data_IF_204426008874
#
_entry.id   IF_204426008874
#
_cell.length_a   1.000
_cell.length_b   1.000
_cell.length_c   1.000
_cell.angle_alpha   90.00
_cell.angle_beta   90.00
_cell.angle_gamma   90.00
#
_symmetry.space_group_name_H-M   'P 1'
#
loop_
_entity.id
_entity.type
_entity.pdbx_description
1 polymer ?
#
# COMPACT_ATOMS: atom_id res chain seq x y z
N UNK A 1 -36.80 15.19 -51.17
CA UNK A 1 -35.14 14.91 -51.01
C UNK A 1 -34.67 15.46 -49.02
N UNK A 2 -35.28 16.38 -48.99
CA UNK A 2 -34.44 17.01 -47.64
C UNK A 2 -35.46 15.85 -46.20
N UNK A 3 -36.18 15.40 -46.12
CA UNK A 3 -36.45 14.08 -44.81
C UNK A 3 -35.97 13.33 -44.84
N UNK A 4 -35.53 12.56 -46.09
CA UNK A 4 -34.80 11.18 -45.92
C UNK A 4 -33.58 11.36 -44.91
N UNK A 5 -32.46 12.04 -45.21
CA UNK A 5 -31.13 12.54 -44.66
C UNK A 5 -31.30 12.56 -43.17
N UNK A 6 -32.51 13.37 -42.52
CA UNK A 6 -32.89 13.72 -41.33
C UNK A 6 -33.31 11.92 -40.52
N UNK A 7 -33.86 11.59 -41.09
CA UNK A 7 -34.55 10.28 -40.47
C UNK A 7 -33.24 9.11 -40.54
N UNK A 8 -32.13 9.42 -41.96
CA UNK A 8 -30.94 8.48 -41.58
C UNK A 8 -30.45 8.75 -40.17
N UNK A 9 -30.19 10.62 -40.29
CA UNK A 9 -28.82 10.34 -38.59
C UNK A 9 -29.78 9.80 -37.31
N UNK A 10 -30.78 9.89 -37.71
CA UNK A 10 -31.67 9.76 -36.28
C UNK A 10 -31.59 8.27 -36.18
N UNK A 11 -31.86 7.53 -37.16
CA UNK A 11 -31.38 5.97 -37.03
C UNK A 11 -29.68 5.35 -36.68
N UNK A 12 -28.82 6.39 -37.19
CA UNK A 12 -27.67 5.87 -37.21
C UNK A 12 -27.16 6.65 -35.65
N UNK A 13 -26.89 7.67 -34.74
CA UNK A 13 -28.04 8.00 -33.39
C UNK A 13 -28.73 7.02 -33.22
N UNK A 14 -29.59 6.01 -32.92
CA UNK A 14 -29.95 5.37 -32.46
C UNK A 14 -29.01 4.02 -32.21
N UNK A 15 -28.47 3.44 -33.42
CA UNK A 15 -27.44 2.32 -33.34
C UNK A 15 -26.76 2.97 -32.17
N UNK A 16 -25.69 3.87 -32.60
CA UNK A 16 -24.71 4.52 -31.58
C UNK A 16 -24.93 4.45 -30.21
N UNK A 17 -26.14 4.64 -29.85
CA UNK A 17 -26.63 4.92 -28.53
C UNK A 17 -26.54 3.28 -27.86
N UNK A 18 -27.40 2.40 -29.01
CA UNK A 18 -27.75 1.13 -28.55
C UNK A 18 -26.13 0.36 -28.53
N UNK A 19 -25.63 0.31 -29.65
CA UNK A 19 -24.14 0.19 -29.40
C UNK A 19 -23.29 0.31 -28.11
N UNK A 20 -23.23 1.59 -27.59
CA UNK A 20 -22.63 2.00 -26.72
C UNK A 20 -23.53 1.47 -25.39
N UNK A 21 -24.84 1.32 -25.51
CA UNK A 21 -25.24 0.40 -24.38
C UNK A 21 -25.42 -0.72 -24.06
N UNK A 22 -24.86 -1.65 -24.86
CA UNK A 22 -24.52 -2.65 -24.86
C UNK A 22 -23.26 -3.22 -24.81
N UNK A 23 -21.79 -2.47 -25.23
CA UNK A 23 -20.30 -2.42 -24.67
C UNK A 23 -20.94 -2.11 -22.88
N UNK A 24 -21.49 -1.11 -22.32
CA UNK A 24 -21.13 -0.64 -21.20
C UNK A 24 -21.70 -1.60 -20.24
N UNK A 25 -22.92 -2.71 -20.60
CA UNK A 25 -23.40 -3.26 -20.58
C UNK A 25 -22.74 -4.93 -20.09
N UNK A 26 -21.98 -5.06 -21.13
CA UNK A 26 -20.65 -6.09 -21.20
C UNK A 26 -19.69 -5.85 -20.25
N UNK A 27 -19.10 -4.50 -19.92
CA UNK A 27 -18.14 -4.39 -19.89
C UNK A 27 -18.90 -4.56 -18.01
N UNK A 28 -19.65 -4.33 -17.68
CA UNK A 28 -20.64 -3.80 -16.36
C UNK A 28 -20.34 -5.41 -15.56
N UNK A 29 -20.58 -6.42 -16.80
CA UNK A 29 -20.87 -7.91 -16.40
C UNK A 29 -19.59 -8.52 -16.02
N UNK A 30 -18.20 -7.79 -17.12
CA UNK A 30 -17.57 -8.43 -16.70
C UNK A 30 -16.61 -7.89 -15.45
N UNK A 31 -17.44 -6.54 -15.12
CA UNK A 31 -16.28 -6.13 -13.69
C UNK A 31 -17.73 -6.79 -12.65
N UNK A 32 -18.35 -6.93 -12.47
CA UNK A 32 -19.14 -7.78 -11.66
C UNK A 32 -18.72 -8.71 -11.79
N UNK A 33 -18.52 -10.12 -12.60
CA UNK A 33 -17.82 -11.37 -12.88
C UNK A 33 -16.48 -11.54 -11.71
N UNK A 34 -15.88 -10.38 -12.31
CA UNK A 34 -14.36 -10.42 -12.02
C UNK A 34 -14.26 -10.15 -9.99
N UNK A 35 -15.36 -8.91 -9.65
CA UNK A 35 -15.73 -8.71 -8.03
C UNK A 35 -15.98 -9.72 -7.66
N UNK A 36 -17.19 -10.63 -8.24
CA UNK A 36 -17.81 -11.78 -7.35
C UNK A 36 -16.66 -13.53 -7.36
N UNK A 37 -15.68 -13.33 -8.64
CA UNK A 37 -14.30 -14.06 -8.54
C UNK A 37 -13.32 -13.53 -7.33
N UNK A 38 -13.26 -12.54 -7.11
CA UNK A 38 -12.05 -12.60 -6.35
C UNK A 38 -12.65 -12.76 -4.74
N UNK A 39 -14.26 -11.61 -4.42
CA UNK A 39 -14.59 -11.92 -3.39
C UNK A 39 -14.47 -13.35 -3.02
N UNK A 40 -15.35 -14.53 -3.91
CA UNK A 40 -15.29 -15.72 -3.93
C UNK A 40 -13.86 -16.95 -3.44
N UNK A 41 -12.66 -16.25 -4.11
CA UNK A 41 -11.49 -16.31 -3.52
C UNK A 41 -10.86 -16.47 -2.28
N UNK A 42 -11.02 -14.80 -2.09
CA UNK A 42 -11.13 -14.31 -0.74
C UNK A 42 -11.56 -14.78 0.71
N UNK A 43 -12.68 -15.29 0.41
CA UNK A 43 -13.51 -16.49 0.74
C UNK A 43 -13.11 -17.65 1.00
N UNK A 44 -12.84 -17.90 0.09
CA UNK A 44 -12.28 -19.53 0.20
C UNK A 44 -10.68 -20.03 0.77
N UNK A 45 -9.83 -18.80 0.48
CA UNK A 45 -8.74 -18.72 1.10
C UNK A 45 -8.32 -17.56 1.33
N UNK A 46 -9.16 -17.49 2.55
CA UNK A 46 -8.54 -15.83 3.20
C UNK A 46 -7.22 -15.36 3.65
N UNK A 47 -6.36 -16.33 4.55
CA UNK A 47 -5.07 -16.47 4.50
C UNK A 47 -4.10 -15.88 3.17
N UNK A 48 -4.41 -16.77 2.31
CA UNK A 48 -3.76 -16.56 0.71
C UNK A 48 -4.35 -15.27 -0.14
N UNK A 49 -5.66 -15.20 -0.03
CA UNK A 49 -6.02 -13.84 -0.41
C UNK A 49 -5.23 -13.00 0.08
N UNK A 50 -5.34 -13.12 1.60
CA UNK A 50 -4.56 -11.35 1.79
C UNK A 50 -2.98 -11.31 1.77
N UNK A 51 -2.55 -12.55 1.67
CA UNK A 51 -1.03 -12.55 1.43
C UNK A 51 -1.04 -11.85 -0.47
N UNK A 52 -1.87 -12.12 -1.27
CA UNK A 52 -1.49 -11.62 -2.56
C UNK A 52 -2.27 -10.21 -2.65
N UNK A 53 -3.26 -9.86 -1.97
CA UNK A 53 -2.91 -8.34 -1.71
C UNK A 53 -1.76 -7.83 -0.74
N UNK A 54 -1.63 -7.78 0.34
CA UNK A 54 -0.77 -7.38 0.60
C UNK A 54 0.81 -7.43 -0.13
N UNK A 55 1.17 -8.23 -0.76
CA UNK A 55 2.16 -8.19 -1.76
C UNK A 55 2.12 -7.28 -3.00
N UNK A 56 0.64 -7.38 -3.05
CA UNK A 56 0.02 -6.35 -4.06
C UNK A 56 0.58 -4.84 -4.23
N UNK A 57 -0.08 -4.92 -2.90
CA UNK A 57 0.33 -3.09 -1.73
C UNK A 57 1.62 -3.06 -2.43
N UNK A 58 2.62 -4.05 -1.47
CA UNK A 58 4.07 -4.08 -1.81
C UNK A 58 4.44 -3.73 -2.77
N UNK A 59 4.59 -4.35 -4.35
CA UNK A 59 4.61 -4.13 -5.42
C UNK A 59 4.45 -2.45 -6.14
N UNK A 60 2.82 -2.77 -5.91
CA UNK A 60 2.54 -1.41 -6.41
C UNK A 60 3.10 0.38 -5.75
N UNK A 61 3.28 0.21 -4.70
CA UNK A 61 3.97 1.25 -3.58
C UNK A 61 5.01 1.47 -4.14
N UNK A 62 6.21 0.00 -4.46
CA UNK A 62 7.91 0.67 -4.53
C UNK A 62 7.52 0.82 -5.91
N UNK A 63 6.52 0.87 -6.81
CA UNK A 63 6.52 0.79 -8.43
C UNK A 63 6.46 2.40 -8.37
N UNK A 64 5.11 2.81 -7.40
CA UNK A 64 5.18 4.19 -7.39
C UNK A 64 6.29 5.30 -7.07
N UNK A 65 7.09 4.58 -5.98
CA UNK A 65 7.91 5.18 -5.17
C UNK A 65 9.19 5.43 -6.10
N UNK A 66 9.44 4.29 -6.95
CA UNK A 66 10.50 4.65 -8.41
C UNK A 66 9.91 5.24 -9.38
N UNK A 67 8.87 5.51 -9.57
CA UNK A 67 7.79 6.06 -10.82
C UNK A 67 8.25 7.98 -10.49
N UNK A 68 8.20 8.22 -9.62
CA UNK A 68 7.69 9.04 -8.75
C UNK A 68 9.42 10.06 -8.74
N UNK A 69 10.49 9.07 -8.03
CA UNK A 69 12.08 9.45 -7.53
C UNK A 69 12.39 9.82 -9.02
N UNK A 70 12.16 8.67 -10.25
CA UNK A 70 13.13 8.76 -11.65
C UNK A 70 11.76 10.28 -12.42
N UNK A 71 10.97 10.74 -12.46
CA UNK A 71 10.04 11.56 -12.99
C UNK A 71 10.44 12.76 -11.81
N UNK A 72 10.85 13.05 -11.16
CA UNK A 72 10.84 14.24 -9.99
C UNK A 72 11.82 14.67 -9.30
N UNK A 73 12.70 13.56 -8.93
CA UNK A 73 14.18 13.98 -8.08
C UNK A 73 15.63 13.58 -9.10
N UNK A 74 15.41 12.30 -9.55
CA UNK A 74 16.85 11.78 -10.00
C UNK A 74 16.42 12.39 -11.87
N UNK A 75 17.57 13.06 -11.81
CA UNK A 75 17.98 13.58 -13.32
C UNK A 75 20.39 13.19 -13.08
N UNK A 76 19.90 11.89 -13.87
CA UNK A 76 19.61 11.60 -15.46
C UNK A 76 19.05 10.09 -14.85
N UNK A 77 17.56 10.07 -15.47
CA UNK A 77 16.95 9.03 -15.07
C UNK A 77 17.38 7.54 -15.12
N UNK A 78 17.04 7.11 -13.84
CA UNK A 78 17.99 5.80 -14.31
C UNK A 78 16.22 4.73 -14.37
N UNK A 79 16.92 3.28 -15.04
CA UNK A 79 15.96 2.24 -15.08
C UNK A 79 14.93 1.90 -13.87
N UNK A 80 13.81 1.44 -13.63
CA UNK A 80 13.06 1.18 -12.31
C UNK A 80 13.82 -0.34 -12.19
N UNK A 81 14.15 -0.36 -10.93
CA UNK A 81 15.20 -1.06 -9.80
C UNK A 81 14.04 -2.27 -9.83
N UNK A 82 14.16 -3.17 -10.90
CA UNK A 82 12.68 -4.46 -10.58
C UNK A 82 13.40 -5.34 -9.85
N UNK A 83 14.89 -5.90 -9.58
CA UNK A 83 15.26 -6.70 -7.98
C UNK A 83 14.64 -6.03 -7.09
N UNK A 84 14.47 -5.00 -6.56
CA UNK A 84 14.21 -4.36 -5.34
C UNK A 84 12.50 -4.80 -5.52
N UNK A 85 11.71 -4.42 -6.50
CA UNK A 85 10.50 -4.84 -6.95
C UNK A 85 10.26 -6.10 -6.53
N UNK A 86 11.10 -7.46 -7.18
CA UNK A 86 10.86 -8.66 -6.76
C UNK A 86 11.29 -8.60 -5.26
N UNK A 87 12.26 -8.34 -4.46
CA UNK A 87 12.09 -8.09 -3.09
C UNK A 87 10.89 -8.29 -2.39
N UNK A 88 10.36 -6.64 -2.70
CA UNK A 88 8.98 -5.96 -2.26
C UNK A 88 7.63 -7.26 -2.18
N UNK A 89 8.23 -8.05 -3.85
CA UNK A 89 6.96 -8.89 -4.17
C UNK A 89 7.42 -10.00 -2.96
N UNK A 90 8.04 -10.67 -2.69
CA UNK A 90 8.60 -11.82 -2.01
C UNK A 90 8.50 -11.78 -0.57
N UNK A 91 9.18 -10.52 -0.02
CA UNK A 91 8.31 -9.85 1.49
C UNK A 91 6.73 -9.55 1.62
N UNK A 92 6.47 -9.25 0.50
CA UNK A 92 4.48 -9.01 0.95
C UNK A 92 3.92 -10.09 0.76
N UNK A 93 3.86 -11.22 -0.04
CA UNK A 93 4.02 -12.24 -0.13
C UNK A 93 3.71 -13.50 0.34
N UNK A 94 4.84 -13.59 1.02
CA UNK A 94 5.55 -14.65 1.72
C UNK A 94 6.18 -14.47 2.93
N UNK A 95 6.33 -13.44 3.42
CA UNK A 95 6.86 -12.64 4.71
C UNK A 95 5.50 -11.87 5.52
N UNK A 96 5.43 -10.75 5.25
CA UNK A 96 4.79 -9.90 5.90
C UNK A 96 2.99 -10.43 5.68
N UNK A 97 2.62 -10.60 4.27
CA UNK A 97 1.15 -11.34 4.00
C UNK A 97 1.02 -12.01 5.17
N UNK A 98 1.42 -13.23 5.20
CA UNK A 98 1.48 -13.94 6.28
C UNK A 98 1.60 -13.85 7.92
N UNK A 99 2.59 -12.91 8.13
CA UNK A 99 2.67 -12.39 9.53
C UNK A 99 1.02 -11.35 10.05
N UNK A 100 0.74 -10.69 8.85
CA UNK A 100 0.00 -9.72 9.33
C UNK A 100 -1.55 -10.51 9.39
N UNK A 101 -1.46 -11.43 8.40
CA UNK A 101 -2.42 -12.62 8.25
C UNK A 101 -2.94 -13.36 9.58
N UNK A 102 -1.66 -14.20 9.81
CA UNK A 102 -2.26 -14.68 11.50
C UNK A 102 -2.79 -13.83 12.53
N UNK A 103 -1.31 -12.49 12.46
CA UNK A 103 -2.06 -11.78 13.94
C UNK A 103 -3.35 -11.50 13.96
N UNK A 104 -4.10 -10.71 12.85
CA UNK A 104 -5.36 -10.39 12.52
C UNK A 104 -6.68 -11.34 13.62
N UNK A 105 -5.68 -12.75 12.69
CA UNK A 105 -6.77 -13.76 13.11
C UNK A 105 -6.61 -14.35 14.43
N UNK A 106 -5.35 -13.87 14.82
CA UNK A 106 -4.88 -13.79 16.39
C UNK A 106 -5.87 -13.15 17.52
N UNK A 107 -5.37 -11.79 17.03
CA UNK A 107 -6.27 -10.71 17.46
C UNK A 107 -7.77 -10.91 17.63
N UNK A 108 -8.24 -11.20 16.63
CA UNK A 108 -9.69 -11.38 15.83
C UNK A 108 -10.40 -12.33 17.59
N UNK A 109 -9.57 -13.60 17.64
CA UNK A 109 -9.57 -14.52 18.47
C UNK A 109 -9.56 -14.46 19.84
N UNK A 110 -8.30 -13.29 20.21
CA UNK A 110 -8.22 -13.27 21.47
C UNK A 110 -9.21 -11.50 22.29
N UNK A 111 -9.36 -10.74 21.23
CA UNK A 111 -10.46 -9.88 21.43
C UNK A 111 -11.45 -9.36 20.74
N UNK A 112 -12.40 -10.55 20.83
CA UNK A 112 -13.85 -10.85 20.40
C UNK A 112 -14.80 -9.17 20.29
N UNK A 113 -14.97 -8.74 19.15
CA UNK A 113 -16.36 -8.18 19.29
C UNK A 113 -16.12 -6.46 18.53
N UNK A 114 -16.70 -5.68 18.36
CA UNK A 114 -16.51 -4.59 17.44
C UNK A 114 -17.10 -3.11 18.52
N UNK A 115 -16.89 -2.90 20.27
CA UNK A 115 -17.41 -2.29 20.84
C UNK A 115 -16.04 -1.40 21.03
N UNK A 116 -16.09 0.02 21.26
CA UNK A 116 -14.85 0.66 20.81
C UNK A 116 -13.90 0.22 21.54
N UNK A 117 -14.29 0.33 22.82
CA UNK A 117 -13.22 -0.33 23.87
C UNK A 117 -12.37 -1.32 23.38
N UNK A 118 -12.68 -2.72 23.08
CA UNK A 118 -12.37 -3.53 22.19
C UNK A 118 -11.37 -3.41 20.94
N UNK A 119 -11.63 -2.23 19.89
CA UNK A 119 -11.27 -1.95 19.23
C UNK A 119 -9.61 -1.01 19.58
N UNK A 120 -9.58 -0.02 20.19
CA UNK A 120 -8.85 0.80 21.06
C UNK A 120 -8.05 0.34 21.38
N UNK A 121 -8.31 -1.08 21.99
CA UNK A 121 -7.20 -2.09 22.20
C UNK A 121 -6.84 -2.77 21.52
N UNK A 122 -7.70 -3.01 20.62
CA UNK A 122 -6.73 -4.08 19.71
C UNK A 122 -5.35 -3.33 18.86
N UNK A 123 -5.88 -1.86 18.48
CA UNK A 123 -5.48 -1.07 17.97
C UNK A 123 -4.06 -0.86 18.61
N UNK A 124 -3.90 -0.62 20.04
CA UNK A 124 -2.89 -0.48 20.41
C UNK A 124 -1.79 -1.38 21.15
N UNK A 125 -2.56 -2.88 20.86
CA UNK A 125 -1.50 -3.83 20.98
C UNK A 125 -1.31 -4.48 19.67
N UNK A 126 -1.79 -4.02 18.34
CA UNK A 126 -1.02 -4.20 17.03
C UNK A 126 0.12 -3.24 16.61
N UNK A 127 0.04 -1.53 17.67
CA UNK A 127 0.70 -0.78 17.34
C UNK A 127 2.26 -0.71 18.53
N UNK A 128 2.10 -1.46 19.10
CA UNK A 128 2.95 -1.28 20.20
C UNK A 128 3.52 -2.89 20.47
N UNK A 129 3.14 -3.70 20.10
CA UNK A 129 3.40 -5.17 20.04
C UNK A 129 3.82 -6.16 18.95
N UNK A 130 2.53 -5.76 17.91
CA UNK A 130 3.40 -6.15 16.53
C UNK A 130 3.84 -5.38 15.34
N UNK A 131 3.14 -3.95 15.43
CA UNK A 131 4.39 -3.51 14.59
C UNK A 131 6.24 -3.60 14.36
N UNK A 132 6.28 -3.07 16.26
CA UNK A 132 7.78 -3.21 16.16
C UNK A 132 8.31 -4.18 15.59
N UNK A 133 7.87 -5.83 16.08
CA UNK A 133 8.50 -6.90 15.30
C UNK A 133 8.31 -7.09 14.15
N UNK A 134 7.12 -6.19 13.10
CA UNK A 134 7.08 -6.42 12.25
C UNK A 134 8.63 -5.52 11.25
N UNK A 135 8.38 -4.54 11.74
CA UNK A 135 9.66 -3.84 11.09
C UNK A 135 10.80 -4.36 11.26
N UNK A 136 11.20 -4.85 12.51
CA UNK A 136 12.85 -5.65 12.89
C UNK A 136 12.82 -6.83 11.89
N UNK A 137 11.38 -7.67 11.35
CA UNK A 137 11.48 -8.56 10.31
C UNK A 137 11.57 -7.93 8.97
N UNK A 138 11.01 -6.87 8.56
CA UNK A 138 10.98 -6.18 6.99
C UNK A 138 12.23 -5.93 6.94
N UNK A 139 12.83 -5.65 7.91
CA UNK A 139 14.60 -4.76 7.52
C UNK A 139 15.05 -5.98 7.48
N UNK A 140 15.13 -6.72 8.58
CA UNK A 140 16.06 -8.07 8.38
C UNK A 140 15.80 -8.87 6.88
N UNK A 141 14.41 -9.01 6.62
CA UNK A 141 14.38 -9.53 5.41
C UNK A 141 14.69 -9.51 4.20
N UNK A 142 14.70 -7.85 4.41
CA UNK A 142 15.04 -7.23 3.38
C UNK A 142 16.65 -7.18 2.93
N UNK A 143 17.35 -7.28 4.12
CA UNK A 143 18.76 -7.12 4.10
C UNK A 143 19.06 -8.48 3.42
N UNK A 144 18.74 -9.51 4.11
CA UNK A 144 19.13 -11.22 3.62
C UNK A 144 18.50 -11.29 1.55
N UNK A 145 17.84 -10.68 1.42
CA UNK A 145 17.11 -10.64 -0.42
C UNK A 145 17.90 -9.63 -0.58
N UNK A 146 18.68 -8.37 0.04
CA UNK A 146 19.97 -7.70 -0.82
C UNK A 146 21.19 -8.15 -0.78
N UNK A 147 21.15 -9.47 0.19
CA UNK A 147 22.22 -10.14 0.25
C UNK A 147 23.86 -9.03 1.09
N UNK A 148 23.09 -8.62 2.02
CA UNK A 148 24.17 -7.40 3.08
C UNK A 148 25.20 -8.78 3.55
N UNK A 149 25.82 -7.94 4.12
CA UNK A 149 27.16 -9.00 5.27
C UNK A 149 26.20 -8.79 6.56
N UNK A 150 25.94 -7.31 7.37
CA UNK A 150 25.19 -7.34 8.35
C UNK A 150 23.61 -6.94 8.10
N UNK A 151 22.95 -8.31 8.67
CA UNK A 151 21.36 -8.11 8.08
C UNK A 151 21.08 -7.35 9.63
N UNK A 152 21.73 -6.90 10.52
CA UNK A 152 20.94 -5.97 11.91
C UNK A 152 21.28 -4.90 11.60
N UNK A 153 22.20 -4.29 10.94
CA UNK A 153 23.09 -3.00 10.84
C UNK A 153 21.81 -2.16 10.50
N UNK A 154 21.54 -1.51 9.02
CA UNK A 154 20.20 -1.29 8.52
C UNK A 154 18.83 -0.90 9.90
N UNK A 155 18.36 -2.36 10.34
CA UNK A 155 17.56 -2.45 10.94
C UNK A 155 18.15 -1.34 12.13
N UNK A 156 18.94 -1.35 13.05
CA UNK A 156 19.42 -0.75 14.09
C UNK A 156 19.47 0.93 13.95
N UNK A 157 19.60 0.91 12.45
CA UNK A 157 19.75 2.50 12.22
C UNK A 157 18.69 3.01 12.18
N UNK A 158 17.21 2.47 11.48
CA UNK A 158 16.67 3.29 10.39
C UNK A 158 14.94 3.02 11.88
N UNK A 159 14.77 1.62 12.49
CA UNK A 159 14.11 1.24 12.96
C UNK A 159 13.41 3.02 13.74
N UNK A 160 14.20 3.37 14.97
CA UNK A 160 13.84 4.02 15.62
C UNK A 160 12.96 5.21 14.75
N UNK A 161 13.57 5.58 13.47
CA UNK A 161 12.54 7.22 13.03
C UNK A 161 11.48 6.12 12.05
N UNK A 162 11.77 4.69 11.37
CA UNK A 162 10.48 4.25 10.83
C UNK A 162 9.15 4.47 12.07
N UNK A 163 9.97 3.48 12.96
CA UNK A 163 8.54 3.08 13.97
C UNK A 163 8.02 3.97 14.91
N UNK A 164 8.72 5.48 14.83
CA UNK A 164 8.00 6.93 14.97
C UNK A 164 7.03 7.29 14.18
N UNK A 165 7.98 7.25 13.22
CA UNK A 165 6.73 7.77 11.62
C UNK A 165 6.00 6.47 11.50
N UNK A 166 5.65 5.53 11.94
CA UNK A 166 4.50 4.74 11.95
C UNK A 166 3.07 4.71 13.05
N UNK A 167 3.89 5.14 14.15
CA UNK A 167 2.90 6.01 15.60
C UNK A 167 2.40 7.10 14.79
N UNK A 168 3.40 8.40 14.42
CA UNK A 168 2.25 9.41 13.64
C UNK A 168 1.67 9.29 12.55
N UNK A 169 1.93 8.21 11.88
CA UNK A 169 0.99 8.06 10.56
C UNK A 169 -0.12 6.91 11.09
N UNK A 170 -0.24 6.47 11.90
CA UNK A 170 -1.49 5.08 12.14
C UNK A 170 -1.90 5.81 13.29
N UNK A 171 -1.50 6.00 14.45
CA UNK A 171 -2.61 6.72 15.45
C UNK A 171 -3.80 7.79 14.90
N UNK A 172 -3.40 8.68 13.94
CA UNK A 172 -4.36 9.89 13.75
C UNK A 172 -5.02 8.97 12.39
N UNK A 173 -4.82 8.02 11.53
CA UNK A 173 -5.13 7.56 10.09
C UNK A 173 -6.80 6.57 11.23
N UNK A 174 -6.27 5.91 12.42
CA UNK A 174 -6.76 5.21 13.32
C UNK A 174 -7.72 5.52 13.59
N UNK A 175 -7.71 6.94 14.45
CA UNK A 175 -8.33 7.92 15.24
C UNK A 175 -9.39 8.44 14.17
N UNK A 176 -9.11 8.64 13.32
CA UNK A 176 -9.92 9.27 11.76
C UNK A 176 -10.96 7.93 11.29
N UNK A 177 -10.65 6.67 10.88
CA UNK A 177 -11.49 5.39 10.72
C UNK A 177 -12.42 5.17 11.90
N UNK A 178 -12.10 4.82 13.12
CA UNK A 178 -13.42 4.79 14.21
C UNK A 178 -14.03 6.09 14.41
N UNK A 179 -13.80 7.39 14.24
CA UNK A 179 -14.68 8.60 14.86
C UNK A 179 -15.42 8.76 13.39
N UNK A 180 -14.55 9.14 12.16
CA UNK A 180 -15.21 9.69 10.77
C UNK A 180 -16.16 8.97 9.93
N UNK A 181 -15.46 7.62 9.71
CA UNK A 181 -15.50 6.34 8.74
C UNK A 181 -16.70 5.39 9.03
N UNK A 182 -17.96 5.57 8.27
CA UNK A 182 -18.65 4.63 8.25
C UNK A 182 -17.98 3.52 8.10
N UNK A 183 -18.34 2.71 9.12
CA UNK A 183 -18.15 1.00 9.32
C UNK A 183 -17.73 0.29 7.80
N UNK A 184 -18.96 0.57 6.80
CA UNK A 184 -18.62 -0.04 5.40
C UNK A 184 -17.68 0.41 4.45
N UNK A 185 -17.13 1.47 5.09
CA UNK A 185 -15.92 2.09 4.03
C UNK A 185 -14.15 1.57 4.95
N UNK A 186 -14.76 1.63 6.03
CA UNK A 186 -12.81 1.47 6.77
C UNK A 186 -12.32 0.52 6.18
N UNK A 187 -12.80 -0.66 5.50
CA UNK A 187 -11.55 -1.45 5.07
C UNK A 187 -11.27 -0.52 3.60
N UNK A 188 -12.10 0.14 3.16
CA UNK A 188 -11.34 0.96 1.83
C UNK A 188 -10.39 1.93 2.24
N UNK A 189 -10.62 2.57 3.40
CA UNK A 189 -9.82 3.71 4.09
C UNK A 189 -8.38 3.39 4.27
N UNK A 190 -8.88 2.19 5.11
CA UNK A 190 -7.65 1.47 5.79
C UNK A 190 -6.44 1.02 4.52
N UNK A 191 -7.25 -0.04 3.40
CA UNK A 191 -6.03 -0.20 2.58
C UNK A 191 -5.46 0.70 1.54
N UNK A 192 -6.10 2.02 1.63
CA UNK A 192 -5.85 3.71 1.20
C UNK A 192 -4.69 4.05 1.91
N UNK A 193 -5.16 4.09 3.23
CA UNK A 193 -3.68 5.01 4.22
C UNK A 193 -2.33 3.31 4.07
N UNK A 194 -3.08 2.01 4.05
CA UNK A 194 -1.73 1.29 3.65
C UNK A 194 -0.42 1.07 2.96
N UNK A 195 -1.81 1.77 1.57
CA UNK A 195 -0.55 1.95 0.53
C UNK A 195 0.45 2.87 0.62
N UNK A 196 -0.19 4.25 1.02
CA UNK A 196 0.29 5.62 1.26
C UNK A 196 1.55 4.79 2.18
N UNK A 197 0.91 4.22 3.72
CA UNK A 197 2.42 4.20 4.62
C UNK A 197 2.97 3.06 3.76
N UNK A 198 2.98 2.10 3.08
CA UNK A 198 3.88 1.39 2.30
C UNK A 198 4.94 2.18 1.85
N UNK A 199 4.64 3.34 0.99
CA UNK A 199 5.31 4.18 0.08
C UNK A 199 6.21 5.12 0.89
N UNK A 200 5.70 5.01 2.40
CA UNK A 200 6.46 5.73 3.08
C UNK A 200 7.79 5.14 3.60
N UNK A 201 7.02 3.47 3.92
CA UNK A 201 8.37 2.35 4.24
C UNK A 201 9.28 2.36 3.08
N UNK A 202 8.82 2.49 1.79
CA UNK A 202 10.13 1.81 1.01
C UNK A 202 10.49 3.18 0.69
N UNK A 203 10.21 4.75 0.80
CA UNK A 203 11.33 5.86 0.55
C UNK A 203 12.35 5.65 2.17
N UNK A 204 11.70 5.53 3.34
CA UNK A 204 12.73 5.05 4.41
C UNK A 204 13.84 4.34 4.54
N UNK A 205 13.45 2.74 3.84
CA UNK A 205 14.38 1.79 3.36
C UNK A 205 15.18 2.07 2.33
N UNK A 206 15.13 3.32 1.28
CA UNK A 206 15.83 3.86 0.06
C UNK A 206 16.68 4.87 0.54
N UNK A 207 16.31 5.79 1.64
CA UNK A 207 17.30 6.16 2.22
C UNK A 207 18.47 5.92 2.99
N UNK A 208 19.96 6.60 2.80
CA UNK A 208 20.69 6.16 3.67
C UNK A 208 20.83 7.64 5.01
N UNK A 209 21.12 7.36 5.71
CA UNK A 209 20.63 8.02 7.37
C UNK A 209 21.85 9.08 7.55
N UNK A 210 23.32 9.37 6.30
CA UNK A 210 24.31 9.41 6.82
C UNK A 210 24.12 10.83 6.45
N UNK A 211 24.08 11.49 8.17
CA UNK A 211 23.93 12.89 8.02
C UNK A 211 24.56 14.09 7.04
N UNK A 212 23.31 14.75 6.60
CA UNK A 212 23.26 15.96 5.90
C UNK A 212 22.49 16.79 6.58
N UNK A 213 23.32 17.18 7.99
CA UNK A 213 22.92 18.12 8.72
C UNK A 213 24.35 19.08 8.78
N UNK A 214 25.07 18.66 8.75
CA UNK A 214 26.76 19.57 9.00
C UNK A 214 27.40 20.36 7.92
N UNK A 215 26.77 20.67 6.71
CA UNK A 215 27.57 20.71 5.68
C UNK A 215 26.94 22.38 5.18
N UNK A 216 25.94 22.53 5.81
CA UNK A 216 24.97 23.63 5.23
C UNK A 216 24.84 24.70 6.11
N UNK A 217 25.40 24.81 7.64
CA UNK A 217 25.61 26.38 7.98
C UNK A 217 27.14 26.74 8.02
N UNK A 218 28.45 26.07 7.96
CA UNK A 218 29.76 26.50 7.59
C UNK A 218 30.15 26.97 6.76
N UNK A 219 29.40 26.75 5.35
CA UNK A 219 30.07 27.92 4.61
C UNK A 219 29.85 29.06 4.36
N UNK A 220 28.98 29.72 5.20
CA UNK A 220 28.34 31.21 5.29
C UNK A 220 29.28 31.73 6.21
N UNK A 221 29.76 31.31 7.18
CA UNK A 221 31.07 32.03 7.93
C UNK A 221 32.98 31.75 7.79
N UNK A 222 32.74 32.19 6.19
CA UNK A 222 34.34 32.03 5.95
C UNK A 222 34.49 33.28 4.40
N UNK A 223 33.01 33.93 4.32
CA UNK A 223 33.34 35.15 3.76
C UNK A 223 32.57 36.10 4.16
N UNK A 224 33.47 36.55 4.88
CA UNK A 224 33.79 37.79 5.82
C UNK A 224 34.71 38.12 6.49
#
# INVERSE_FOLDING_TARGET
MKQDGHLLNLKKLGLEAVYYKDIQNSINNKMSKLVVLFRTFLEKRPVLGNCIVYGTLCVAAETSQQTINKKFLEKPSKPLDTATIGRYAIYGTSIGGPLVSLWYKFLDKKLPGTAVKTIVKKMLVDQFIFTPQLLVVFYISMSILERKDDLLAECKEKFGHTFLANCLFWLPAQAVNFSVIPSVYRVTYIGACSFAWINVLCWFKRQNLDNNTDNGIIDNEKVQ
#
